data_IF_304143498753
#
_entry.id   IF_304143498753
#
_cell.length_a   1.000
_cell.length_b   1.000
_cell.length_c   1.000
_cell.angle_alpha   90.00
_cell.angle_beta   90.00
_cell.angle_gamma   90.00
#
_symmetry.space_group_name_H-M   'P 1'
#
loop_
_entity.id
_entity.type
_entity.pdbx_description
1 polymer ?
#
# COMPACT_ATOMS: atom_id res chain seq x y z
N UNK A 1 -24.74 -15.17 -49.66
CA UNK A 1 -23.67 -15.14 -48.91
C UNK A 1 -23.22 -14.15 -47.57
N UNK A 2 -23.06 -14.42 -46.64
CA UNK A 2 -23.13 -13.45 -45.16
C UNK A 2 -21.86 -13.10 -44.60
N UNK A 3 -21.63 -12.15 -44.90
CA UNK A 3 -19.89 -11.79 -44.43
C UNK A 3 -19.89 -11.00 -43.25
N UNK A 4 -19.55 -11.55 -42.27
CA UNK A 4 -19.08 -11.19 -41.01
C UNK A 4 -17.87 -10.31 -40.80
N UNK A 5 -18.28 -9.40 -40.41
CA UNK A 5 -16.90 -8.12 -40.68
C UNK A 5 -16.26 -8.37 -39.14
N UNK A 6 -15.73 -8.93 -38.81
CA UNK A 6 -14.35 -9.05 -37.61
C UNK A 6 -14.28 -8.26 -37.03
N UNK A 7 -14.77 -6.88 -36.67
CA UNK A 7 -13.99 -5.87 -36.20
C UNK A 7 -12.97 -6.36 -35.00
N UNK A 8 -11.55 -6.78 -35.36
CA UNK A 8 -10.86 -6.92 -34.50
C UNK A 8 -9.80 -5.23 -33.63
N UNK A 9 -10.27 -4.98 -32.62
CA UNK A 9 -10.15 -3.33 -31.83
C UNK A 9 -8.95 -4.31 -31.22
N UNK A 10 -7.72 -3.53 -31.77
CA UNK A 10 -6.20 -4.08 -31.36
C UNK A 10 -6.36 -3.08 -29.68
N UNK A 11 -6.89 -3.78 -28.67
CA UNK A 11 -6.32 -2.89 -27.69
C UNK A 11 -4.71 -3.10 -26.84
N UNK A 12 -4.03 -1.75 -27.35
CA UNK A 12 -2.96 -1.30 -27.10
C UNK A 12 -2.56 -1.69 -25.13
N UNK A 13 -2.63 -2.56 -24.90
CA UNK A 13 -1.94 -2.98 -23.67
C UNK A 13 -0.35 -2.68 -23.35
N UNK A 14 -0.08 -1.07 -22.82
CA UNK A 14 0.77 -0.73 -22.23
C UNK A 14 1.86 -1.85 -20.79
N UNK A 15 1.90 -3.03 -21.25
CA UNK A 15 2.28 -4.02 -20.50
C UNK A 15 3.97 -3.41 -19.60
N UNK A 16 4.69 -2.71 -20.69
CA UNK A 16 5.97 -2.17 -20.25
C UNK A 16 6.43 -0.52 -20.37
N UNK A 17 6.94 0.09 -19.25
CA UNK A 17 7.35 1.32 -19.47
C UNK A 17 8.88 1.09 -19.81
N UNK A 18 9.52 1.46 -20.65
CA UNK A 18 10.62 1.45 -20.87
C UNK A 18 11.41 2.43 -22.09
N UNK A 19 12.55 3.11 -21.47
CA UNK A 19 13.48 3.81 -21.69
C UNK A 19 14.97 4.34 -21.44
N UNK A 20 15.37 4.96 -22.65
CA UNK A 20 17.02 5.07 -22.19
C UNK A 20 17.49 5.02 -20.43
N UNK A 21 16.74 6.39 -19.81
CA UNK A 21 17.58 6.80 -18.94
C UNK A 21 16.03 8.13 -17.69
N UNK A 22 15.80 7.32 -16.87
CA UNK A 22 14.89 7.89 -15.53
C UNK A 22 15.76 8.17 -14.96
N UNK A 23 15.44 9.66 -14.38
CA UNK A 23 16.41 10.50 -13.16
C UNK A 23 15.07 10.82 -12.37
N UNK A 24 14.80 10.79 -11.08
CA UNK A 24 14.29 10.56 -10.25
C UNK A 24 14.24 11.80 -9.49
N UNK A 25 14.32 12.79 -9.61
CA UNK A 25 14.56 14.23 -8.71
C UNK A 25 14.51 14.01 -7.32
N UNK A 26 15.23 14.79 -6.91
CA UNK A 26 15.63 14.98 -5.22
C UNK A 26 14.34 15.41 -4.61
N UNK A 27 14.15 14.19 -3.41
CA UNK A 27 13.04 14.59 -2.91
C UNK A 27 11.49 14.24 -3.56
N UNK A 28 11.56 14.39 -4.81
CA UNK A 28 10.65 13.83 -5.86
C UNK A 28 10.12 11.91 -5.96
N UNK A 29 8.66 11.89 -5.59
CA UNK A 29 7.94 10.73 -6.35
C UNK A 29 8.19 10.04 -7.52
N UNK A 30 8.18 9.06 -7.25
CA UNK A 30 8.10 8.72 -9.05
C UNK A 30 7.04 7.18 -8.90
N UNK A 31 6.08 6.92 -9.57
CA UNK A 31 5.12 6.21 -9.67
C UNK A 31 5.23 4.88 -10.38
N UNK A 32 5.07 3.71 -10.51
CA UNK A 32 4.66 3.19 -11.29
C UNK A 32 3.34 2.58 -12.12
N UNK A 33 2.78 4.11 -12.82
CA UNK A 33 1.27 3.56 -13.41
C UNK A 33 1.09 3.57 -14.51
N UNK A 34 0.07 2.30 -14.45
CA UNK A 34 -0.42 1.40 -15.68
C UNK A 34 0.46 0.09 -15.72
N UNK A 35 1.56 0.21 -15.19
CA UNK A 35 2.72 -0.70 -15.11
C UNK A 35 3.27 -1.68 -14.17
N UNK A 36 3.66 -2.69 -14.14
CA UNK A 36 4.01 -3.37 -12.99
C UNK A 36 5.98 -3.81 -13.41
N UNK A 37 6.06 -3.29 -14.42
CA UNK A 37 7.89 -3.94 -15.13
C UNK A 37 8.37 -2.23 -15.90
N UNK A 38 9.60 -1.87 -15.32
CA UNK A 38 10.05 -0.57 -15.70
C UNK A 38 11.45 -1.23 -16.18
N UNK A 39 12.16 -1.03 -17.50
CA UNK A 39 12.91 -1.34 -18.22
C UNK A 39 13.69 0.02 -18.54
N UNK A 40 14.84 -0.02 -17.98
CA UNK A 40 15.67 1.63 -18.02
C UNK A 40 17.32 1.04 -18.59
N UNK A 41 17.81 2.08 -19.50
CA UNK A 41 19.52 1.23 -19.35
C UNK A 41 20.17 2.23 -17.93
N UNK A 42 19.63 3.13 -17.67
CA UNK A 42 20.32 3.90 -16.68
C UNK A 42 19.07 4.48 -15.52
N UNK A 43 18.87 4.11 -14.48
CA UNK A 43 18.16 4.32 -13.10
C UNK A 43 18.75 5.72 -12.32
N UNK A 44 19.11 6.89 -11.96
CA UNK A 44 19.54 7.94 -11.39
C UNK A 44 18.26 8.03 -10.72
N UNK A 45 18.67 7.76 -9.09
CA UNK A 45 17.64 8.10 -7.83
C UNK A 45 18.32 9.17 -6.94
N UNK A 46 17.85 10.59 -7.34
CA UNK A 46 18.63 11.69 -6.76
C UNK A 46 18.56 12.29 -5.33
N UNK A 47 19.04 12.68 -4.40
CA UNK A 47 19.29 12.51 -2.92
C UNK A 47 17.76 12.56 -2.57
N UNK A 48 17.04 11.49 -1.44
CA UNK A 48 15.89 11.42 -0.85
C UNK A 48 14.51 11.09 -2.06
N UNK A 49 14.90 10.59 -3.25
CA UNK A 49 13.87 10.11 -4.76
C UNK A 49 13.16 8.98 -4.18
N UNK A 50 12.11 8.80 -3.94
CA UNK A 50 10.98 7.73 -3.92
C UNK A 50 10.43 6.84 -5.14
N UNK A 51 10.74 5.92 -5.20
CA UNK A 51 9.86 5.40 -6.61
C UNK A 51 8.89 4.73 -5.83
N UNK A 52 7.12 4.46 -6.25
CA UNK A 52 6.29 3.56 -5.60
C UNK A 52 6.34 2.71 -7.21
N UNK A 53 5.89 1.60 -5.88
CA UNK A 53 5.99 0.20 -7.02
C UNK A 53 4.40 0.70 -7.45
N UNK A 54 3.85 -0.55 -8.18
CA UNK A 54 2.68 -0.39 -8.58
C UNK A 54 1.30 -1.31 -7.84
N UNK A 55 1.00 -1.09 -6.50
CA UNK A 55 -0.06 -1.92 -5.63
C UNK A 55 -0.76 -2.39 -6.34
N UNK A 56 -1.36 -2.21 -7.65
CA UNK A 56 -2.35 -3.05 -7.73
C UNK A 56 -1.91 -4.53 -8.68
N UNK A 57 -0.44 -4.89 -8.53
CA UNK A 57 0.55 -6.01 -9.36
C UNK A 57 0.84 -6.49 -8.21
N UNK A 58 0.88 -7.66 -7.60
CA UNK A 58 1.51 -8.07 -6.71
C UNK A 58 3.14 -8.77 -6.71
N UNK A 59 3.12 -8.62 -8.25
CA UNK A 59 4.81 -8.41 -8.63
C UNK A 59 5.22 -7.28 -9.35
N UNK A 60 6.10 -6.77 -9.06
CA UNK A 60 6.72 -5.58 -9.83
C UNK A 60 8.29 -5.77 -10.12
N UNK A 61 8.85 -5.71 -11.51
CA UNK A 61 10.07 -5.80 -11.99
C UNK A 61 10.59 -4.30 -12.36
N UNK A 62 12.01 -4.09 -11.77
CA UNK A 62 12.84 -3.02 -12.59
C UNK A 62 14.03 -3.57 -12.71
N UNK A 63 14.11 -3.59 -14.30
CA UNK A 63 15.61 -3.88 -14.95
C UNK A 63 16.01 -2.63 -15.30
N UNK A 64 17.08 -2.36 -15.06
CA UNK A 64 18.17 -1.32 -15.06
C UNK A 64 19.74 -2.15 -15.27
N UNK A 65 20.95 -1.31 -16.37
CA UNK A 65 21.97 -1.79 -16.45
C UNK A 65 22.56 -1.32 -15.65
N UNK A 66 22.30 -0.10 -15.37
CA UNK A 66 22.92 0.98 -13.82
C UNK A 66 22.01 1.73 -13.27
N UNK A 67 22.27 1.52 -12.17
CA UNK A 67 21.72 2.22 -11.08
C UNK A 67 22.39 2.96 -10.63
N UNK A 68 21.87 4.54 -9.76
CA UNK A 68 22.99 5.07 -9.16
C UNK A 68 21.92 6.14 -8.17
N UNK A 69 22.39 6.07 -7.22
CA UNK A 69 21.84 6.57 -5.36
C UNK A 69 22.18 7.04 -5.32
N UNK A 70 21.77 8.25 -4.58
CA UNK A 70 21.90 9.28 -3.79
C UNK A 70 21.57 9.24 -2.45
N UNK A 71 21.25 9.97 -1.82
CA UNK A 71 21.12 9.69 -0.27
C UNK A 71 19.90 9.47 0.70
N UNK A 72 19.36 9.17 1.31
CA UNK A 72 17.92 8.59 1.73
C UNK A 72 16.85 8.85 1.06
N UNK A 73 17.20 7.27 -0.58
CA UNK A 73 16.28 6.99 -1.42
C UNK A 73 15.42 6.10 -0.88
N UNK A 74 14.13 5.78 -1.57
CA UNK A 74 13.37 5.09 -1.20
C UNK A 74 12.61 4.33 -2.60
N UNK A 75 12.50 2.48 -2.24
CA UNK A 75 11.74 1.82 -3.28
C UNK A 75 10.75 1.31 -2.44
N UNK A 76 9.54 1.91 -2.78
CA UNK A 76 8.24 1.53 -1.54
C UNK A 76 7.21 0.91 -2.57
N UNK A 77 6.79 -0.42 -1.88
CA UNK A 77 5.54 -1.28 -1.76
C UNK A 77 4.84 -1.59 -0.78
N UNK A 78 4.79 -1.09 0.29
CA UNK A 78 4.23 -1.45 1.69
C UNK A 78 2.96 -1.14 1.56
N UNK A 79 2.24 -2.49 2.46
CA UNK A 79 1.35 -2.51 2.66
C UNK A 79 0.55 -1.16 3.45
N UNK A 80 -0.77 -0.71 3.60
CA UNK A 80 -1.05 -0.08 4.63
C UNK A 80 -1.74 -0.91 5.84
N UNK A 81 -1.93 -0.43 7.06
CA UNK A 81 -1.88 -0.65 8.33
C UNK A 81 -3.96 -0.81 8.32
N UNK A 82 -4.08 -1.60 9.29
CA UNK A 82 -5.57 -1.91 9.08
C UNK A 82 -5.78 -0.80 10.07
N UNK A 83 -7.25 -0.29 10.33
CA UNK A 83 -7.43 0.56 11.47
C UNK A 83 -8.15 -0.03 12.20
N UNK A 84 -8.18 0.41 13.33
CA UNK A 84 -8.59 0.31 15.03
C UNK A 84 -10.50 0.13 15.12
N UNK A 85 -11.04 -0.83 15.22
CA UNK A 85 -12.24 -1.18 15.64
C UNK A 85 -12.51 -0.24 16.86
N UNK A 86 -13.88 0.69 16.40
CA UNK A 86 -14.66 1.48 16.99
C UNK A 86 -14.92 0.38 18.38
N UNK A 87 -14.60 1.61 19.79
CA UNK A 87 -14.92 1.11 21.29
C UNK A 87 -16.45 0.96 21.27
N UNK A 88 -17.01 -0.38 21.69
CA UNK A 88 -18.86 -0.21 22.20
C UNK A 88 -19.13 1.05 23.33
N UNK A 89 -20.02 1.67 23.08
CA UNK A 89 -20.91 2.77 24.11
C UNK A 89 -21.10 1.72 25.49
N UNK A 90 -20.83 2.62 26.40
CA UNK A 90 -21.44 2.18 27.84
C UNK A 90 -22.92 2.17 28.06
N UNK A 91 -23.07 1.02 28.73
CA UNK A 91 -24.64 0.63 28.89
C UNK A 91 -25.18 1.77 30.15
N UNK A 92 -26.30 2.05 30.61
CA UNK A 92 -26.70 3.59 31.10
C UNK A 92 -27.72 2.53 32.81
N UNK A 93 -27.13 3.65 33.60
CA UNK A 93 -26.92 3.10 34.78
C UNK A 93 -28.60 3.58 35.07
N UNK A 94 -29.44 2.60 35.52
CA UNK A 94 -30.80 3.34 35.62
C UNK A 94 -31.15 3.77 37.06
N UNK A 95 -32.12 4.88 37.25
CA UNK A 95 -32.37 6.00 38.83
C UNK A 95 -33.64 5.29 38.87
N UNK A 96 -34.10 5.28 40.20
CA UNK A 96 -35.29 4.44 40.67
C UNK A 96 -35.14 3.13 41.38
N UNK A 97 -36.50 3.17 42.13
CA UNK A 97 -36.42 2.15 42.72
C UNK A 97 -36.47 0.59 42.03
N UNK A 98 -35.52 -0.93 41.89
CA UNK A 98 -35.17 -2.04 41.87
C UNK A 98 -35.41 -1.91 39.57
N UNK A 99 -34.55 -0.88 39.54
CA UNK A 99 -34.57 -1.01 38.17
C UNK A 99 -32.92 -1.56 37.99
N UNK A 100 -33.35 -2.52 36.70
CA UNK A 100 -31.90 -2.98 36.04
C UNK A 100 -31.24 -1.71 35.05
N UNK A 101 -30.04 -1.80 35.21
CA UNK A 101 -29.21 -0.81 34.32
C UNK A 101 -29.04 -1.87 32.90
N UNK A 102 -29.10 -0.87 31.48
CA UNK A 102 -29.05 -1.00 30.38
C UNK A 102 -27.65 -2.07 29.96
N UNK A 103 -27.65 -2.94 29.20
CA UNK A 103 -26.33 -3.50 28.39
C UNK A 103 -25.40 -2.64 27.75
N UNK A 104 -24.12 -2.86 27.81
CA UNK A 104 -22.98 -1.94 27.17
C UNK A 104 -23.11 -2.65 25.68
N UNK A 105 -22.91 -1.56 24.31
CA UNK A 105 -22.82 -1.92 23.17
C UNK A 105 -21.22 -2.91 23.08
N UNK A 106 -21.72 -3.86 21.74
CA UNK A 106 -20.09 -4.12 21.64
C UNK A 106 -19.64 -3.46 21.15
N UNK A 107 -17.98 -3.37 21.11
CA UNK A 107 -17.00 -3.20 20.36
C UNK A 107 -17.11 -3.54 18.68
N UNK A 108 -16.49 -2.73 17.69
CA UNK A 108 -16.45 -3.56 16.56
C UNK A 108 -15.19 -3.96 15.90
N UNK A 109 -14.97 -4.98 15.36
CA UNK A 109 -13.77 -5.17 14.46
C UNK A 109 -13.24 -4.32 14.30
N UNK A 110 -11.63 -4.28 13.78
CA UNK A 110 -10.65 -3.69 13.42
C UNK A 110 -10.42 -4.10 12.02
N UNK A 111 -9.96 -3.58 11.19
CA UNK A 111 -10.14 -3.84 9.44
C UNK A 111 -8.74 -4.08 9.29
N UNK A 112 -8.82 -5.24 8.36
CA UNK A 112 -7.48 -5.74 7.63
C UNK A 112 -6.41 -5.05 7.23
N UNK A 113 -5.43 -4.72 7.26
CA UNK A 113 -4.30 -4.70 6.47
C UNK A 113 -4.19 -4.84 5.03
N UNK A 114 -3.41 -4.54 4.57
CA UNK A 114 -2.64 -4.85 3.10
C UNK A 114 -2.04 -5.45 3.04
N UNK A 115 -1.49 -6.35 2.17
CA UNK A 115 -0.03 -6.89 1.67
C UNK A 115 0.92 -5.73 0.98
N UNK A 116 2.08 -6.09 1.37
CA UNK A 116 3.43 -5.12 0.36
C UNK A 116 3.19 -6.33 -1.01
N UNK A 117 3.88 -5.70 -2.06
CA UNK A 117 4.25 -6.28 -3.21
C UNK A 117 5.63 -6.65 -3.40
N UNK A 118 5.95 -7.39 -4.04
CA UNK A 118 6.97 -8.03 -4.29
C UNK A 118 8.32 -7.06 -4.98
N UNK A 119 9.18 -7.18 -5.21
CA UNK A 119 9.80 -6.44 -6.26
C UNK A 119 11.05 -7.41 -6.49
N UNK A 120 11.48 -7.42 -8.35
CA UNK A 120 12.54 -8.03 -8.83
C UNK A 120 13.14 -6.86 -8.92
N UNK A 121 14.22 -7.06 -8.94
CA UNK A 121 15.07 -5.52 -9.17
C UNK A 121 16.53 -6.65 -10.00
N UNK A 122 16.89 -5.98 -11.24
CA UNK A 122 17.80 -6.34 -12.14
C UNK A 122 18.59 -4.99 -12.34
N UNK A 123 19.73 -5.53 -12.23
CA UNK A 123 20.81 -5.07 -12.54
C UNK A 123 22.35 -5.26 -12.62
N UNK A 124 22.81 -4.29 -13.73
CA UNK A 124 24.37 -4.99 -14.15
C UNK A 124 25.35 -4.52 -12.89
N UNK A 125 25.62 -2.90 -12.77
CA UNK A 125 26.26 -2.11 -11.97
C UNK A 125 24.93 -1.09 -10.85
N UNK A 126 25.12 -1.19 -9.51
CA UNK A 126 24.50 -0.30 -8.86
C UNK A 126 25.80 0.75 -7.88
N UNK A 127 25.75 1.72 -8.14
CA UNK A 127 26.10 2.58 -7.24
C UNK A 127 25.13 3.54 -6.30
N UNK A 128 25.87 2.80 -4.76
CA UNK A 128 24.57 3.58 -3.92
C UNK A 128 26.10 4.69 -3.20
N UNK A 129 25.73 5.75 -3.30
CA UNK A 129 26.39 7.28 -2.64
C UNK A 129 26.34 7.29 -0.80
N UNK A 130 24.46 7.46 -0.71
CA UNK A 130 24.29 7.15 0.64
C UNK A 130 23.51 5.94 1.12
N UNK A 131 22.09 5.91 1.54
CA UNK A 131 21.33 4.76 1.62
C UNK A 131 20.33 4.22 0.66
N UNK A 132 19.89 3.41 0.00
CA UNK A 132 18.69 2.55 -0.43
C UNK A 132 17.49 2.02 0.61
N UNK A 133 16.55 2.23 0.89
CA UNK A 133 15.57 1.41 1.28
C UNK A 133 14.58 1.19 0.67
N UNK A 134 14.48 -0.58 0.79
CA UNK A 134 13.40 -1.16 0.06
C UNK A 134 12.20 -1.40 1.17
N UNK A 135 11.16 -0.63 1.43
CA UNK A 135 9.73 -0.68 2.06
C UNK A 135 8.75 -1.67 1.35
N UNK A 136 8.60 -2.67 1.93
CA UNK A 136 7.94 -3.96 0.81
C UNK A 136 7.11 -4.69 1.87
N UNK A 137 6.96 -4.05 3.28
CA UNK A 137 6.27 -4.87 4.64
C UNK A 137 4.95 -4.89 3.87
N UNK A 138 4.33 -5.78 4.30
CA UNK A 138 2.83 -5.39 4.67
C UNK A 138 2.71 -4.80 5.63
N UNK A 139 1.16 -4.15 5.98
CA UNK A 139 0.29 -3.83 6.93
C UNK A 139 0.58 -4.55 8.25
N UNK A 140 0.38 -3.65 9.45
CA UNK A 140 -0.01 -4.19 10.76
C UNK A 140 -1.85 -4.49 10.72
N UNK A 141 -2.17 -5.18 11.09
CA UNK A 141 -3.89 -5.87 11.16
C UNK A 141 -4.11 -4.47 12.19
N UNK A 142 -5.85 -4.13 12.25
CA UNK A 142 -6.65 -3.27 12.91
C UNK A 142 -6.92 -4.13 14.41
N UNK A 143 -6.39 -3.54 15.45
CA UNK A 143 -7.22 -4.46 16.59
C UNK A 143 -8.32 -3.57 16.49
N UNK A 144 -9.02 -4.84 17.43
CA UNK A 144 -10.52 -4.93 17.67
C UNK A 144 -11.12 -3.59 18.89
N UNK A 145 -11.84 -3.07 18.59
CA UNK A 145 -12.93 -2.20 19.32
C UNK A 145 -13.11 -2.85 20.91
N UNK A 146 -13.35 -2.07 21.66
CA UNK A 146 -13.18 -2.84 23.08
C UNK A 146 -14.54 -2.96 23.58
N UNK A 147 -15.54 -3.74 23.78
CA UNK A 147 -16.76 -3.49 24.47
C UNK A 147 -17.12 -2.58 25.39
N UNK A 148 -18.37 -2.29 25.03
CA UNK A 148 -18.79 -1.26 26.25
C UNK A 148 -19.28 -1.80 27.84
N UNK A 149 -19.01 -0.92 28.65
CA UNK A 149 -19.16 -1.45 29.96
C UNK A 149 -21.04 -1.99 30.43
N UNK A 150 -21.26 -2.57 31.41
CA UNK A 150 -22.78 -2.74 31.26
C UNK A 150 -23.26 -1.36 32.73
N UNK A 151 -24.31 -1.38 32.27
CA UNK A 151 -24.92 -0.27 33.38
C UNK A 151 -25.19 -0.45 34.62
N UNK A 152 -25.22 0.00 35.83
CA UNK A 152 -25.22 -0.32 37.16
C UNK A 152 -27.22 -0.97 36.95
N UNK A 153 -27.64 -1.51 38.26
CA UNK A 153 -29.21 -1.79 38.68
C UNK A 153 -28.94 -1.05 40.05
N UNK A 154 -29.68 -0.12 39.61
CA UNK A 154 -30.84 0.99 40.71
C UNK A 154 -30.88 0.41 42.09
N UNK A 155 -30.88 0.85 43.20
CA UNK A 155 -31.29 0.91 44.54
C UNK A 155 -32.61 0.23 44.72
#
# INVERSE_FOLDING_TARGET
LVYIFLLCSSLVGFSQIRMDKLVVKAGKPYELFGSDILVVDTLIMLDSAKIFLNRSKPDNFIHAKIIKVGKGCQITGAGENGLTGDNGIGGYTAVGPCKNGTPGSNGKPGTSATDGVNLFLYFNHLQITGSLMFALSGGDGGDGGRGGNGGGGSP
#
